data_IF_656175841394
#
_entry.id   IF_656175841394
#
_cell.length_a   1.000
_cell.length_b   1.000
_cell.length_c   1.000
_cell.angle_alpha   90.00
_cell.angle_beta   90.00
_cell.angle_gamma   90.00
#
_symmetry.space_group_name_H-M   'P 1'
#
loop_
_entity.id
_entity.type
_entity.pdbx_description
1 polymer ?
#
# COMPACT_ATOMS: atom_id res chain seq x y z
N UNK A 1 -8.71 -64.41 55.01
CA UNK A 1 -8.25 -62.95 53.57
C UNK A 1 -9.22 -62.39 54.00
N UNK A 2 -9.24 -60.80 54.32
CA UNK A 2 -9.64 -59.79 53.92
C UNK A 2 -8.72 -58.45 53.47
N UNK A 3 -8.87 -58.19 52.72
CA UNK A 3 -7.62 -57.15 52.22
C UNK A 3 -7.84 -55.53 52.15
N UNK A 4 -6.70 -55.25 52.87
CA UNK A 4 -7.05 -53.62 53.43
C UNK A 4 -6.84 -53.07 51.92
N UNK A 5 -7.74 -52.28 52.02
CA UNK A 5 -8.13 -51.28 50.92
C UNK A 5 -7.21 -50.15 50.01
N UNK A 6 -6.86 -49.80 48.61
CA UNK A 6 -5.78 -49.01 48.61
C UNK A 6 -6.64 -47.91 48.58
N UNK A 7 -6.85 -46.95 49.53
CA UNK A 7 -7.88 -45.82 49.63
C UNK A 7 -6.87 -45.03 49.44
N UNK A 8 -5.96 -45.13 50.01
CA UNK A 8 -4.60 -44.20 50.56
C UNK A 8 -3.60 -43.76 49.19
N UNK A 9 -3.23 -44.74 48.37
CA UNK A 9 -2.78 -44.77 47.27
C UNK A 9 -3.01 -43.73 46.09
N UNK A 10 -4.61 -44.19 46.03
CA UNK A 10 -5.36 -43.35 44.68
C UNK A 10 -6.08 -41.76 45.41
N UNK A 11 -5.31 -41.16 46.68
CA UNK A 11 -5.75 -39.77 47.51
C UNK A 11 -3.82 -39.09 46.80
N UNK A 12 -3.25 -40.02 46.98
CA UNK A 12 -1.77 -39.37 46.86
C UNK A 12 -1.52 -38.97 45.04
N UNK A 13 -1.61 -40.21 44.32
CA UNK A 13 -1.71 -40.17 42.54
C UNK A 13 -2.55 -38.94 42.15
N UNK A 14 -4.15 -38.66 43.14
CA UNK A 14 -4.88 -37.58 42.41
C UNK A 14 -3.95 -36.30 42.71
N UNK A 15 -3.36 -35.97 43.67
CA UNK A 15 -3.02 -34.76 44.48
C UNK A 15 -1.47 -34.39 43.29
N UNK A 16 -0.61 -35.68 43.22
CA UNK A 16 0.42 -34.97 42.71
C UNK A 16 -0.05 -34.54 40.86
N UNK A 17 -1.14 -35.28 40.14
CA UNK A 17 -1.03 -34.57 38.65
C UNK A 17 -2.27 -33.36 38.34
N UNK A 18 -2.57 -33.46 40.05
CA UNK A 18 -3.26 -31.62 40.01
C UNK A 18 -2.04 -30.47 40.61
N UNK A 19 -1.01 -30.84 40.94
CA UNK A 19 0.39 -30.11 41.47
C UNK A 19 0.72 -29.91 39.77
N UNK A 20 0.69 -30.92 39.35
CA UNK A 20 1.16 -30.58 37.43
C UNK A 20 0.19 -29.57 36.67
N UNK A 21 -0.17 -29.71 36.91
CA UNK A 21 -1.13 -28.64 36.06
C UNK A 21 -1.40 -27.57 36.17
N UNK A 22 -0.94 -26.98 37.72
CA UNK A 22 -0.74 -25.50 38.15
C UNK A 22 0.48 -24.60 38.05
N UNK A 23 1.37 -25.03 36.85
CA UNK A 23 2.73 -24.17 36.05
C UNK A 23 2.31 -23.55 35.81
N UNK A 24 1.23 -23.56 35.06
CA UNK A 24 0.73 -22.48 34.11
C UNK A 24 0.01 -21.50 34.53
N UNK A 25 0.95 -20.80 35.42
CA UNK A 25 -0.01 -19.44 35.87
C UNK A 25 0.66 -18.24 35.03
N UNK A 26 -0.10 -17.94 33.89
CA UNK A 26 0.28 -16.51 33.47
C UNK A 26 0.52 -15.37 34.31
N UNK A 27 1.54 -14.97 35.17
CA UNK A 27 1.83 -14.08 35.72
C UNK A 27 1.43 -12.71 34.45
N UNK A 28 0.36 -12.26 34.51
CA UNK A 28 -0.19 -10.96 33.97
C UNK A 28 -0.47 -9.86 35.19
N UNK A 29 0.70 -9.91 35.28
CA UNK A 29 1.07 -8.12 36.27
C UNK A 29 0.33 -7.14 35.29
N UNK A 30 -1.11 -6.56 36.20
CA UNK A 30 -1.55 -5.37 35.46
C UNK A 30 -1.66 -4.57 36.48
N UNK A 31 0.20 -4.15 35.92
CA UNK A 31 0.70 -2.26 36.86
C UNK A 31 1.30 -2.40 36.18
N UNK A 32 0.55 -1.46 34.80
CA UNK A 32 2.07 -0.90 33.97
C UNK A 32 1.20 0.76 34.79
N UNK A 33 2.02 1.82 35.67
CA UNK A 33 2.24 2.77 35.44
C UNK A 33 2.45 3.56 34.20
N UNK A 34 2.21 4.71 33.48
CA UNK A 34 2.82 5.54 32.40
C UNK A 34 4.04 5.89 32.51
N UNK A 35 4.43 4.88 32.14
CA UNK A 35 5.99 4.75 31.42
C UNK A 35 6.17 4.99 29.78
N UNK A 36 6.52 5.92 28.82
CA UNK A 36 6.63 5.80 27.52
C UNK A 36 7.75 5.44 27.19
N UNK A 37 6.72 3.76 26.84
CA UNK A 37 7.50 2.82 26.23
C UNK A 37 7.60 3.17 25.37
N UNK A 38 9.17 3.27 24.26
CA UNK A 38 9.23 3.53 22.72
C UNK A 38 8.55 1.96 22.06
N UNK A 39 7.19 2.15 21.87
CA UNK A 39 6.47 0.89 21.09
C UNK A 39 6.86 0.77 20.10
N UNK A 40 8.30 -0.12 19.60
CA UNK A 40 9.26 -0.71 18.91
C UNK A 40 8.71 -1.68 18.33
N UNK A 41 8.18 -2.09 17.38
CA UNK A 41 7.85 -3.28 17.08
C UNK A 41 8.90 -4.14 16.23
N UNK A 42 9.30 -4.94 16.74
CA UNK A 42 10.60 -5.73 15.87
C UNK A 42 10.13 -6.91 14.96
N UNK A 43 10.03 -6.99 14.10
CA UNK A 43 9.64 -8.07 13.39
C UNK A 43 10.39 -9.18 12.08
N UNK A 44 10.67 -10.05 11.80
CA UNK A 44 11.46 -10.61 10.94
C UNK A 44 10.99 -10.35 9.33
N UNK A 45 11.54 -10.00 8.42
CA UNK A 45 11.42 -10.35 7.01
C UNK A 45 12.25 -11.37 6.40
N UNK A 46 11.55 -11.64 4.92
CA UNK A 46 11.97 -13.14 4.56
C UNK A 46 13.04 -12.40 3.84
N UNK A 47 13.84 -11.22 4.06
CA UNK A 47 15.06 -10.54 3.43
C UNK A 47 15.58 -9.43 3.15
N UNK A 48 16.17 -8.72 2.70
CA UNK A 48 16.50 -7.26 2.99
C UNK A 48 15.34 -6.27 1.33
N UNK A 49 15.23 -5.70 1.96
CA UNK A 49 15.14 -4.85 0.62
C UNK A 49 15.87 -4.44 -0.58
N UNK A 50 15.64 -4.48 -1.68
CA UNK A 50 16.38 -3.89 -2.94
C UNK A 50 16.26 -3.08 -3.48
N UNK A 51 15.50 -1.91 -3.31
CA UNK A 51 15.80 -0.80 -4.06
C UNK A 51 14.76 0.10 -2.97
N UNK A 52 14.64 1.13 -2.46
CA UNK A 52 13.88 2.14 -1.77
C UNK A 52 12.72 2.95 -2.54
N UNK A 53 13.00 2.90 -4.10
CA UNK A 53 11.85 3.73 -4.72
C UNK A 53 10.89 2.71 -5.11
N UNK A 54 9.73 3.29 -4.85
CA UNK A 54 8.36 2.44 -4.82
C UNK A 54 8.19 2.18 -6.40
N UNK A 55 8.67 2.93 -7.08
CA UNK A 55 8.76 2.91 -8.69
C UNK A 55 9.44 2.04 -9.43
N UNK A 56 10.61 1.80 -8.80
CA UNK A 56 11.52 0.87 -9.43
C UNK A 56 11.48 -0.97 -8.73
N UNK A 57 10.08 -0.83 -7.09
CA UNK A 57 10.14 -1.96 -6.52
C UNK A 57 9.40 -2.87 -7.85
N UNK A 58 9.42 -4.44 -7.91
CA UNK A 58 8.88 -5.46 -7.87
C UNK A 58 8.39 -6.61 -6.74
N UNK A 59 9.44 -6.31 -5.59
CA UNK A 59 9.47 -7.60 -4.49
C UNK A 59 8.32 -6.70 -3.83
N UNK A 60 8.26 -7.85 -2.58
CA UNK A 60 7.49 -7.66 -1.30
C UNK A 60 8.09 -6.58 -0.42
N UNK A 61 9.92 -6.68 -0.21
CA UNK A 61 10.00 -6.48 1.26
C UNK A 61 10.61 -5.60 0.55
N UNK A 62 10.87 -4.48 -0.44
CA UNK A 62 11.31 -2.93 -0.88
C UNK A 62 9.83 -2.66 -0.77
N UNK A 63 8.91 -3.06 -0.91
CA UNK A 63 7.35 -2.14 -0.79
C UNK A 63 6.70 -2.42 0.37
N UNK A 64 7.41 -3.38 1.34
CA UNK A 64 7.05 -3.62 2.56
C UNK A 64 7.73 -1.98 3.56
N UNK A 65 8.49 -1.65 3.18
CA UNK A 65 9.59 -0.62 3.68
C UNK A 65 8.92 0.72 3.30
N UNK A 66 9.06 0.70 1.87
CA UNK A 66 8.02 1.69 1.10
C UNK A 66 6.74 2.20 1.47
N UNK A 67 5.62 1.14 1.74
CA UNK A 67 4.75 1.94 2.11
C UNK A 67 4.57 2.23 3.77
N UNK A 68 5.50 2.25 4.64
CA UNK A 68 6.09 2.93 5.93
C UNK A 68 6.42 4.07 5.36
N UNK A 69 6.99 4.58 4.25
CA UNK A 69 7.60 5.91 4.11
C UNK A 69 6.76 6.88 2.96
N UNK A 70 5.77 5.91 2.48
CA UNK A 70 4.88 6.61 1.26
C UNK A 70 3.49 6.49 1.62
N UNK A 71 3.14 7.23 1.11
CA UNK A 71 1.52 6.99 1.08
C UNK A 71 0.89 7.35 -0.36
N UNK A 72 -0.12 6.45 -0.70
CA UNK A 72 -0.91 6.65 -2.27
C UNK A 72 -2.04 7.33 -2.05
N UNK A 73 -2.60 7.61 -3.46
CA UNK A 73 -3.65 9.00 -3.48
C UNK A 73 -5.04 7.68 -3.05
N UNK A 74 -4.68 6.53 -3.59
CA UNK A 74 -6.18 5.57 -3.22
C UNK A 74 -4.96 4.35 -2.90
N UNK A 75 -5.57 3.20 -1.78
CA UNK A 75 -5.30 2.18 -1.68
C UNK A 75 -6.76 1.34 -1.68
N UNK A 76 -6.34 -0.04 -1.40
CA UNK A 76 -7.06 -1.68 -2.17
C UNK A 76 -7.36 -1.36 -0.32
N UNK A 77 -8.71 -1.40 0.26
CA UNK A 77 -9.24 -2.12 1.64
C UNK A 77 -8.55 -3.39 1.89
N UNK A 78 -8.05 -3.28 3.36
CA UNK A 78 -7.77 -4.35 4.07
C UNK A 78 -8.40 -5.67 4.08
N UNK A 79 -8.03 -6.69 3.15
CA UNK A 79 -8.01 -8.13 3.08
C UNK A 79 -9.06 -8.00 1.60
N UNK A 80 -9.69 -7.32 1.00
CA UNK A 80 -10.71 -6.64 -0.24
C UNK A 80 -9.61 -6.18 -1.44
N UNK A 81 -10.78 -5.66 -2.75
CA UNK A 81 -10.71 -5.46 -3.88
C UNK A 81 -10.98 -4.02 -4.02
N UNK A 82 -11.99 -3.42 -2.88
CA UNK A 82 -12.64 -2.00 -2.97
C UNK A 82 -11.43 -1.35 -2.90
N UNK A 83 -11.74 0.11 -3.75
CA UNK A 83 -10.59 1.11 -3.77
C UNK A 83 -11.43 1.88 -2.31
N UNK A 84 -10.52 2.42 -1.89
CA UNK A 84 -10.57 3.05 -0.67
C UNK A 84 -9.57 4.57 -0.79
N UNK A 85 -9.93 5.48 -0.01
CA UNK A 85 -9.49 6.83 0.47
C UNK A 85 -7.86 6.56 0.42
N UNK A 86 -6.59 7.15 0.24
CA UNK A 86 -5.86 7.66 0.74
C UNK A 86 -5.55 9.37 0.41
N UNK A 87 -4.18 9.40 0.40
CA UNK A 87 -4.00 11.09 0.08
C UNK A 87 -5.83 11.81 -0.93
N UNK A 88 -6.17 11.14 -1.70
CA UNK A 88 -7.26 11.53 -2.24
C UNK A 88 -8.51 10.82 -1.55
N UNK A 89 -9.42 11.87 -0.90
CA UNK A 89 -10.20 11.87 -0.39
C UNK A 89 -11.37 11.50 -0.88
N UNK A 90 -11.21 11.63 -2.80
CA UNK A 90 -12.74 11.71 -3.22
C UNK A 90 -12.19 11.77 -5.04
N UNK A 91 -12.74 10.83 -5.86
CA UNK A 91 -12.18 11.16 -7.29
C UNK A 91 -13.58 10.22 -8.02
N UNK A 92 -13.17 11.43 -8.93
CA UNK A 92 -14.59 10.84 -10.15
C UNK A 92 -13.68 10.84 -11.90
N UNK A 93 -14.50 9.75 -12.48
CA UNK A 93 -13.68 9.82 -14.12
C UNK A 93 -14.99 10.91 -14.61
N UNK A 94 -14.57 11.14 -15.68
CA UNK A 94 -15.28 11.83 -17.08
C UNK A 94 -16.38 10.99 -17.53
N UNK A 95 -17.13 11.47 -18.71
CA UNK A 95 -17.71 10.12 -19.28
C UNK A 95 -17.35 9.28 -19.94
N UNK A 96 -16.22 9.61 -20.50
CA UNK A 96 -15.02 8.33 -21.51
C UNK A 96 -14.33 7.64 -20.24
N UNK A 97 -14.26 7.92 -18.91
CA UNK A 97 -13.32 7.09 -17.96
C UNK A 97 -11.66 7.19 -18.46
N UNK A 98 -11.03 8.34 -19.56
CA UNK A 98 -10.49 8.52 -19.38
C UNK A 98 -9.74 10.09 -18.86
N UNK A 99 -10.48 10.70 -18.35
CA UNK A 99 -9.73 11.94 -17.08
C UNK A 99 -10.28 11.44 -15.69
N UNK A 100 -9.35 11.58 -14.88
CA UNK A 100 -10.09 11.10 -13.60
C UNK A 100 -9.61 12.77 -12.76
N UNK A 101 -10.16 13.41 -11.65
CA UNK A 101 -10.75 14.54 -11.01
C UNK A 101 -10.56 13.92 -9.37
N UNK A 102 -9.12 13.98 -8.82
CA UNK A 102 -9.45 13.71 -7.72
C UNK A 102 -9.03 15.15 -6.45
N UNK A 103 -9.95 15.21 -5.37
CA UNK A 103 -9.60 15.33 -4.16
C UNK A 103 -9.02 15.28 -3.19
N UNK A 104 -7.70 16.47 -3.25
CA UNK A 104 -6.67 16.25 -2.10
C UNK A 104 -7.08 16.38 -0.76
N UNK A 105 -6.61 15.65 0.16
CA UNK A 105 -6.18 15.70 1.44
C UNK A 105 -5.99 16.97 1.66
N UNK A 106 -6.39 17.99 2.73
CA UNK A 106 -5.47 19.50 2.98
C UNK A 106 -4.55 19.51 4.32
N UNK A 107 -3.94 20.07 4.36
CA UNK A 107 -2.72 20.30 5.76
C UNK A 107 -1.93 19.02 5.37
N UNK A 108 -1.71 18.12 4.40
CA UNK A 108 -0.41 16.58 4.59
C UNK A 108 0.62 17.75 4.30
N UNK A 109 1.54 17.32 5.09
CA UNK A 109 3.20 17.21 4.61
C UNK A 109 3.53 16.54 4.15
N UNK A 110 4.93 16.40 3.21
CA UNK A 110 5.93 15.33 3.32
C UNK A 110 6.91 16.17 4.42
N UNK A 111 7.92 14.76 5.02
CA UNK A 111 8.74 14.37 6.06
C UNK A 111 9.67 15.72 6.11
N UNK A 112 9.91 16.82 5.28
CA UNK A 112 10.95 17.56 5.05
C UNK A 112 9.74 18.76 5.22
N UNK A 113 8.83 18.58 5.54
CA UNK A 113 7.68 20.15 5.69
C UNK A 113 7.04 21.02 4.69
N UNK A 114 7.48 20.29 3.47
CA UNK A 114 6.70 20.84 2.36
C UNK A 114 5.13 20.18 2.18
N UNK A 115 4.30 21.42 1.52
CA UNK A 115 3.15 21.12 1.31
C UNK A 115 2.66 19.92 0.45
N UNK A 116 2.29 18.64 0.69
CA UNK A 116 1.43 18.30 0.04
C UNK A 116 0.22 18.76 -1.70
N UNK A 117 0.34 18.88 -2.56
CA UNK A 117 -0.44 19.25 -2.72
C UNK A 117 -0.84 18.64 -4.91
N UNK A 118 -1.69 19.24 -5.25
CA UNK A 118 -1.66 19.13 -6.97
C UNK A 118 -0.48 18.99 -7.95
N UNK A 119 0.18 19.96 -7.54
CA UNK A 119 1.65 19.87 -8.32
C UNK A 119 2.94 18.85 -7.71
N UNK A 120 2.32 18.58 -6.39
CA UNK A 120 3.68 17.24 -5.83
C UNK A 120 3.07 16.39 -6.62
N UNK A 121 1.82 15.88 -7.32
CA UNK A 121 1.62 14.63 -7.55
C UNK A 121 1.51 14.70 -9.00
N UNK A 122 1.24 15.75 -9.80
CA UNK A 122 1.97 16.12 -11.18
C UNK A 122 3.34 15.87 -11.65
N UNK A 123 4.31 16.57 -10.48
CA UNK A 123 5.67 15.96 -10.49
C UNK A 123 5.92 14.24 -10.83
N UNK A 124 5.25 14.42 -9.66
CA UNK A 124 5.05 12.25 -9.69
C UNK A 124 5.14 11.80 -10.72
N UNK A 125 3.80 11.46 -11.28
CA UNK A 125 3.51 10.92 -12.55
C UNK A 125 3.79 11.79 -13.94
N UNK A 126 4.16 12.76 -13.41
CA UNK A 126 5.28 13.50 -15.36
C UNK A 126 6.69 12.61 -14.68
N UNK A 127 6.94 12.60 -13.97
CA UNK A 127 8.63 11.80 -13.49
C UNK A 127 8.44 10.37 -14.23
N UNK A 128 6.87 9.11 -14.02
CA UNK A 128 7.51 8.50 -14.63
C UNK A 128 6.64 8.05 -16.16
N UNK A 129 6.36 9.34 -16.43
CA UNK A 129 5.70 9.03 -17.89
C UNK A 129 6.44 9.79 -18.56
N UNK A 130 7.59 10.76 -18.38
CA UNK A 130 8.46 11.19 -19.07
C UNK A 130 9.82 10.64 -18.95
N UNK A 131 10.16 9.80 -17.84
CA UNK A 131 10.96 8.57 -17.48
C UNK A 131 12.24 8.72 -19.20
N UNK A 132 13.57 8.24 -19.02
CA UNK A 132 14.29 8.27 -20.50
C UNK A 132 15.19 7.19 -20.01
N UNK A 133 16.19 6.89 -21.05
CA UNK A 133 17.10 5.63 -20.76
C UNK A 133 16.70 4.31 -20.35
N UNK A 134 17.38 3.55 -19.40
CA UNK A 134 16.90 2.62 -18.48
C UNK A 134 15.75 2.75 -18.16
N UNK A 135 15.29 3.86 -17.82
CA UNK A 135 14.15 3.94 -16.97
C UNK A 135 12.56 3.63 -17.85
N UNK A 136 13.10 3.54 -18.97
CA UNK A 136 12.17 3.20 -20.39
C UNK A 136 12.13 1.95 -20.26
N UNK A 137 13.14 0.79 -19.82
CA UNK A 137 12.73 -0.52 -19.64
C UNK A 137 11.74 -0.85 -18.71
N UNK A 138 11.01 -2.48 -19.50
CA UNK A 138 10.42 -3.08 -18.73
C UNK A 138 10.42 -3.73 -17.53
N UNK A 139 11.31 -4.16 -17.75
CA UNK A 139 12.76 -4.76 -16.88
C UNK A 139 12.70 -3.65 -15.43
N UNK A 140 12.63 -2.57 -15.62
CA UNK A 140 12.82 -1.45 -14.33
C UNK A 140 11.56 -1.04 -14.24
N UNK A 141 10.83 -0.64 -14.99
CA UNK A 141 9.16 0.07 -14.64
C UNK A 141 7.85 -0.80 -14.69
N UNK A 142 8.43 -2.31 -14.68
CA UNK A 142 7.23 -3.18 -14.69
C UNK A 142 5.81 -2.74 -14.42
N UNK A 143 5.36 -2.48 -13.70
CA UNK A 143 4.14 -2.20 -12.77
C UNK A 143 3.96 -0.92 -13.78
N UNK A 144 4.60 0.24 -13.92
CA UNK A 144 4.32 1.67 -14.44
C UNK A 144 4.06 1.35 -16.15
N UNK A 145 4.36 -0.03 -16.46
CA UNK A 145 4.14 -0.35 -18.20
C UNK A 145 2.84 -0.84 -18.17
N UNK A 146 2.56 -1.97 -17.45
CA UNK A 146 1.39 -2.82 -17.33
C UNK A 146 0.15 -1.99 -17.33
N UNK A 147 0.40 -1.03 -16.16
CA UNK A 147 -1.14 -0.23 -15.69
C UNK A 147 -1.06 1.03 -16.55
N UNK A 148 0.10 1.71 -16.70
CA UNK A 148 -0.38 2.91 -17.70
C UNK A 148 -0.10 2.99 -19.40
N UNK A 149 0.67 1.28 -19.89
CA UNK A 149 1.04 1.13 -21.29
C UNK A 149 2.39 2.31 -20.74
N UNK A 150 3.08 1.24 -21.81
CA UNK A 150 4.73 2.14 -22.45
C UNK A 150 4.64 3.65 -22.47
N UNK A 151 5.46 4.15 -22.25
CA UNK A 151 6.20 5.63 -22.71
C UNK A 151 5.32 6.05 -23.83
N UNK A 152 5.44 7.35 -24.46
CA UNK A 152 5.39 7.49 -25.62
C UNK A 152 6.62 7.35 -26.55
N UNK A 153 7.30 6.98 -26.08
CA UNK A 153 9.00 6.81 -26.36
C UNK A 153 9.26 5.50 -26.80
N UNK A 154 8.41 4.68 -25.82
CA UNK A 154 8.63 2.94 -26.36
C UNK A 154 7.88 2.91 -27.20
N UNK A 155 8.73 2.52 -28.53
CA UNK A 155 7.48 2.04 -29.60
C UNK A 155 8.08 0.54 -29.49
N UNK A 156 7.44 -0.14 -28.87
CA UNK A 156 7.46 -1.70 -28.59
C UNK A 156 6.09 -1.95 -29.12
N UNK A 157 5.88 -2.40 -30.45
CA UNK A 157 4.38 -3.09 -30.62
C UNK A 157 3.74 -4.15 -29.85
N UNK A 158 3.02 -3.29 -29.01
CA UNK A 158 2.48 -4.36 -27.98
C UNK A 158 0.65 -4.93 -28.65
N UNK A 159 0.85 -6.19 -28.78
CA UNK A 159 -0.24 -6.55 -29.09
C UNK A 159 -1.24 -5.91 -28.55
N UNK A 160 -2.23 -5.19 -28.85
CA UNK A 160 -3.55 -5.04 -28.25
C UNK A 160 -4.75 -5.60 -29.29
N UNK A 161 -4.99 -6.61 -29.45
CA UNK A 161 -6.30 -7.10 -29.84
C UNK A 161 -7.57 -6.34 -29.78
N UNK A 162 -7.56 -5.52 -30.62
CA UNK A 162 -8.77 -4.60 -30.51
C UNK A 162 -9.93 -4.86 -29.92
N UNK A 163 -11.04 -4.63 -29.51
CA UNK A 163 -12.16 -5.42 -29.21
C UNK A 163 -12.59 -3.45 -29.75
N UNK A 164 -12.66 -2.87 -30.94
CA UNK A 164 -13.74 -2.21 -31.39
C UNK A 164 -15.19 -1.78 -30.94
N UNK A 165 -15.28 -0.78 -30.02
CA UNK A 165 -16.49 -0.56 -30.42
C UNK A 165 -16.38 1.41 -30.33
N UNK A 166 -16.88 1.51 -31.53
CA UNK A 166 -17.08 3.20 -31.27
C UNK A 166 -18.13 3.96 -31.97
N UNK A 167 -18.49 5.04 -30.70
CA UNK A 167 -19.48 5.90 -31.17
C UNK A 167 -19.11 7.10 -30.59
N UNK A 168 -20.26 8.26 -30.62
CA UNK A 168 -19.35 9.57 -31.06
C UNK A 168 -19.31 10.73 -30.04
N UNK A 169 -18.41 11.72 -30.78
CA UNK A 169 -18.56 13.13 -29.83
C UNK A 169 -19.00 13.78 -29.34
N UNK A 170 -19.81 14.62 -28.19
CA UNK A 170 -20.50 15.50 -27.75
C UNK A 170 -19.51 16.27 -26.91
N UNK A 171 -19.11 17.38 -27.14
CA UNK A 171 -18.40 18.34 -26.23
C UNK A 171 -18.95 18.59 -24.69
N UNK A 172 -18.28 18.63 -23.60
CA UNK A 172 -19.48 19.49 -22.30
C UNK A 172 -18.54 20.77 -22.63
N UNK A 173 -19.38 21.65 -21.81
CA UNK A 173 -19.51 23.26 -21.34
C UNK A 173 -18.49 23.01 -20.53
N UNK A 174 -17.64 24.27 -20.09
CA UNK A 174 -16.64 24.41 -19.37
C UNK A 174 -17.35 24.93 -18.12
N UNK A 175 -17.65 24.23 -17.05
CA UNK A 175 -17.53 24.72 -15.69
C UNK A 175 -16.70 25.04 -15.06
N UNK A 176 -15.93 26.43 -14.08
CA UNK A 176 -15.01 27.11 -13.74
C UNK A 176 -15.22 26.58 -12.12
N UNK A 177 -14.82 25.49 -11.81
CA UNK A 177 -14.02 25.06 -10.69
C UNK A 177 -12.13 25.48 -11.09
N UNK A 178 -11.16 25.80 -10.30
CA UNK A 178 -10.36 25.47 -10.94
C UNK A 178 -9.71 23.98 -10.84
N UNK A 179 -9.94 23.61 -11.26
CA UNK A 179 -9.11 21.93 -11.33
C UNK A 179 -8.37 22.36 -12.45
N UNK A 180 -6.96 22.01 -11.94
CA UNK A 180 -5.62 22.71 -12.44
C UNK A 180 -5.43 21.20 -13.08
N UNK A 181 -5.26 20.83 -14.44
CA UNK A 181 -4.62 19.81 -15.14
C UNK A 181 -3.43 19.79 -14.88
N UNK A 182 -2.93 18.64 -15.06
CA UNK A 182 -1.17 18.33 -14.24
C UNK A 182 -0.88 19.50 -16.28
N UNK A 183 0.39 20.20 -16.15
CA UNK A 183 0.43 20.72 -17.59
C UNK A 183 1.25 19.63 -18.30
N UNK A 184 0.98 19.44 -19.68
CA UNK A 184 1.81 18.63 -20.31
C UNK A 184 2.88 19.17 -20.79
N UNK A 185 4.13 19.18 -20.14
CA UNK A 185 5.37 19.88 -20.98
C UNK A 185 5.23 19.41 -22.58
N UNK A 186 5.33 20.59 -23.30
CA UNK A 186 5.62 21.18 -24.42
C UNK A 186 6.36 19.57 -24.50
N UNK A 187 6.26 18.60 -25.83
CA UNK A 187 7.37 18.27 -26.65
C UNK A 187 8.65 18.70 -26.84
N UNK A 188 9.45 18.24 -26.14
CA UNK A 188 10.87 19.08 -26.82
C UNK A 188 11.09 18.56 -28.17
N UNK A 189 11.89 19.02 -28.94
CA UNK A 189 12.16 18.71 -30.66
C UNK A 189 13.12 17.96 -30.42
#
# INVERSE_FOLDING_TARGET
MRAARPKAAIAVVAAAALAVAGCAESDRDNEGSGQSTKDTLVFGTAGDPKVLDPSLASDGESLRVARQVFETLVRPEEGGTKVTPGLAESWTPDATGTVWTFKLRSGVKFHDGTEFNGEAVCVNFNRWYNATGLMQSADVTAYWQDVMGASPRTKTPTSRRASSSRAPSRTPRRSTSRSRRCPARSRPP
#
